data_IF_712942575039
#
_entry.id   IF_712942575039
#
_cell.length_a   1.000
_cell.length_b   1.000
_cell.length_c   1.000
_cell.angle_alpha   90.00
_cell.angle_beta   90.00
_cell.angle_gamma   90.00
#
_symmetry.space_group_name_H-M   'P 1'
#
loop_
_entity.id
_entity.type
_entity.pdbx_description
1 polymer ?
#
# COMPACT_ATOMS: atom_id res chain seq x y z
N UNK A 1 -23.97 -14.49 7.17
CA UNK A 1 -25.23 -14.74 6.80
C UNK A 1 -26.31 -15.01 7.44
N UNK A 2 -25.95 -15.98 7.88
CA UNK A 2 -27.30 -16.71 8.70
C UNK A 2 -27.61 -15.70 10.42
N UNK A 3 -26.54 -15.44 10.70
CA UNK A 3 -26.75 -13.92 11.95
C UNK A 3 -27.36 -12.65 11.25
N UNK A 4 -27.51 -12.02 9.87
CA UNK A 4 -27.78 -11.40 9.27
C UNK A 4 -29.36 -11.62 8.73
N UNK A 5 -29.74 -12.91 8.86
CA UNK A 5 -31.47 -13.07 8.38
C UNK A 5 -31.69 -13.42 9.39
N UNK A 6 -31.27 -14.18 10.80
CA UNK A 6 -31.67 -14.00 11.96
C UNK A 6 -32.32 -12.96 12.25
N UNK A 7 -31.67 -11.57 12.32
CA UNK A 7 -31.79 -10.51 12.90
C UNK A 7 -32.74 -9.49 11.92
N UNK A 8 -33.13 -10.12 11.07
CA UNK A 8 -33.41 -9.20 9.70
C UNK A 8 -32.58 -7.89 8.81
N UNK A 9 -31.59 -8.22 9.15
CA UNK A 9 -30.37 -7.51 8.91
C UNK A 9 -30.18 -7.02 7.62
N UNK A 10 -30.15 -5.80 6.61
CA UNK A 10 -29.50 -5.81 5.73
C UNK A 10 -27.79 -6.75 5.30
N UNK A 11 -27.48 -7.40 4.25
CA UNK A 11 -26.46 -7.69 4.29
C UNK A 11 -25.63 -7.89 2.38
N UNK A 12 -24.96 -7.48 2.45
CA UNK A 12 -24.05 -8.06 0.94
C UNK A 12 -23.60 -9.51 0.92
N UNK A 13 -23.68 -10.37 0.03
CA UNK A 13 -22.49 -11.16 -0.18
C UNK A 13 -21.34 -11.03 -1.10
N UNK A 14 -20.33 -10.77 -0.65
CA UNK A 14 -18.64 -10.94 -1.13
C UNK A 14 -18.34 -12.34 -2.23
N UNK A 15 -17.77 -11.97 -3.30
CA UNK A 15 -17.61 -13.53 -3.82
C UNK A 15 -16.40 -14.85 -2.92
N UNK A 16 -17.23 -15.63 -2.73
CA UNK A 16 -16.36 -16.55 -2.24
C UNK A 16 -15.10 -17.58 -2.52
N UNK A 17 -14.18 -18.14 -2.39
CA UNK A 17 -13.03 -18.99 -3.25
C UNK A 17 -11.64 -18.15 -2.90
N UNK A 18 -11.77 -16.36 -2.86
CA UNK A 18 -9.98 -15.64 -2.59
C UNK A 18 -10.04 -15.41 -1.28
N UNK A 19 -8.79 -14.95 -1.03
CA UNK A 19 -8.17 -14.47 0.09
C UNK A 19 -9.06 -13.31 0.41
N UNK A 20 -9.14 -13.01 1.79
CA UNK A 20 -9.94 -11.54 2.00
C UNK A 20 -8.70 -10.08 1.55
N UNK A 21 -7.75 -10.51 1.26
CA UNK A 21 -6.93 -9.67 0.70
C UNK A 21 -6.66 -9.40 -0.71
N UNK A 22 -7.13 -10.10 -1.17
CA UNK A 22 -7.84 -9.99 -2.58
C UNK A 22 -9.17 -9.74 -3.19
N UNK A 23 -9.64 -9.56 -1.90
CA UNK A 23 -11.59 -9.08 -2.10
C UNK A 23 -11.38 -8.08 -1.58
N UNK A 24 -10.61 -6.64 -1.20
CA UNK A 24 -11.00 -5.76 -0.53
C UNK A 24 -11.63 -4.29 -1.78
N UNK A 25 -11.40 -4.73 -2.86
CA UNK A 25 -12.18 -3.96 -4.33
C UNK A 25 -13.49 -4.09 -4.19
N UNK A 26 -13.70 -5.78 -3.92
CA UNK A 26 -15.41 -5.77 -3.38
C UNK A 26 -15.72 -4.82 -2.46
N UNK A 27 -14.94 -4.99 -0.98
CA UNK A 27 -15.54 -4.61 0.23
C UNK A 27 -15.58 -2.89 0.07
N UNK A 28 -14.34 -2.81 -0.63
CA UNK A 28 -14.21 -0.88 -0.64
C UNK A 28 -15.25 -0.59 -1.42
N UNK A 29 -15.61 -1.08 -2.66
CA UNK A 29 -16.45 -0.90 -3.57
C UNK A 29 -18.04 -0.70 -3.05
N UNK A 30 -18.20 -1.65 -2.35
CA UNK A 30 -19.84 -1.70 -1.43
C UNK A 30 -20.05 -0.88 -0.93
N UNK A 31 -18.86 -0.50 0.05
CA UNK A 31 -18.48 0.30 1.07
C UNK A 31 -19.28 1.58 0.57
N UNK A 32 -18.20 2.42 -0.74
CA UNK A 32 -18.28 3.41 -1.05
C UNK A 32 -20.03 3.59 -2.21
N UNK A 33 -20.72 2.61 -2.60
CA UNK A 33 -21.85 2.55 -3.25
C UNK A 33 -22.55 2.88 -1.54
N UNK A 34 -22.38 2.07 -0.87
CA UNK A 34 -23.73 2.37 0.69
C UNK A 34 -23.70 3.36 0.95
N UNK A 35 -22.59 3.90 1.02
CA UNK A 35 -22.21 5.95 1.62
C UNK A 35 -22.88 6.83 1.13
N UNK A 36 -22.77 6.14 -0.45
CA UNK A 36 -23.12 7.07 -2.02
C UNK A 36 -24.65 7.55 -1.41
N UNK A 37 -25.28 6.39 -1.64
CA UNK A 37 -26.85 6.05 -1.17
C UNK A 37 -26.90 7.01 0.01
N UNK A 38 -26.92 6.75 0.98
CA UNK A 38 -26.88 7.08 2.77
C UNK A 38 -26.71 8.94 1.98
N UNK A 39 -25.50 8.99 1.79
CA UNK A 39 -25.67 10.45 1.38
C UNK A 39 -26.69 11.19 0.02
N UNK A 40 -27.03 10.46 -0.46
CA UNK A 40 -28.04 11.00 -2.00
C UNK A 40 -26.96 11.35 -2.63
N UNK A 41 -25.68 10.49 -2.87
CA UNK A 41 -24.90 10.73 -4.13
C UNK A 41 -24.74 9.84 -4.87
N UNK A 42 -24.38 9.83 -6.34
CA UNK A 42 -23.95 8.75 -7.19
C UNK A 42 -22.43 8.48 -6.99
N UNK A 43 -22.02 7.22 -7.07
CA UNK A 43 -20.73 7.28 -6.36
C UNK A 43 -20.36 6.21 -8.13
N UNK A 44 -20.89 6.22 -8.32
CA UNK A 44 -21.08 5.08 -9.87
C UNK A 44 -20.14 5.18 -11.04
N UNK A 45 -19.65 6.91 -11.20
CA UNK A 45 -19.30 7.28 -12.10
C UNK A 45 -17.38 7.21 -11.26
N UNK A 46 -17.00 7.48 -10.25
CA UNK A 46 -16.15 7.44 -9.33
C UNK A 46 -15.42 5.64 -9.51
N UNK A 47 -16.77 4.72 -9.23
CA UNK A 47 -16.11 3.30 -9.59
C UNK A 47 -15.33 3.24 -11.06
N UNK A 48 -16.50 3.87 -11.78
CA UNK A 48 -15.69 3.59 -13.54
C UNK A 48 -14.15 4.07 -13.63
N UNK A 49 -14.32 5.27 -13.11
CA UNK A 49 -12.73 5.82 -13.33
C UNK A 49 -11.94 4.96 -12.76
N UNK A 50 -12.12 4.28 -11.34
CA UNK A 50 -11.14 3.43 -11.02
C UNK A 50 -11.08 1.97 -11.82
N UNK A 51 -12.29 1.23 -11.71
CA UNK A 51 -12.14 0.33 -13.08
C UNK A 51 -11.55 0.04 -14.57
N UNK A 52 -11.67 1.80 -14.67
CA UNK A 52 -10.93 1.92 -16.23
C UNK A 52 -9.36 1.98 -15.99
N UNK A 53 -9.21 2.76 -14.93
CA UNK A 53 -7.70 2.59 -14.39
C UNK A 53 -6.99 1.03 -14.53
N UNK A 54 -8.18 0.07 -13.88
CA UNK A 54 -7.36 -1.13 -13.74
C UNK A 54 -7.57 -2.10 -14.82
N UNK A 55 -8.32 -1.63 -15.82
CA UNK A 55 -8.21 -2.50 -16.83
C UNK A 55 -6.99 -2.25 -18.47
N UNK A 56 -6.67 -1.04 -17.48
CA UNK A 56 -5.40 -0.20 -18.33
C UNK A 56 -3.82 -0.38 -17.38
N UNK A 57 -3.47 -1.41 -16.88
CA UNK A 57 -2.33 -0.93 -15.57
C UNK A 57 -1.12 -1.02 -16.18
N UNK A 58 -1.13 -0.57 -17.40
CA UNK A 58 0.14 -1.02 -18.04
C UNK A 58 1.65 0.04 -17.91
N UNK A 59 0.93 1.53 -17.15
CA UNK A 59 2.01 2.07 -17.24
C UNK A 59 2.19 1.88 -15.29
N UNK A 60 1.29 1.40 -14.47
CA UNK A 60 1.51 0.89 -12.82
C UNK A 60 2.26 -0.04 -12.98
N UNK A 61 1.79 -1.27 -13.82
CA UNK A 61 2.56 -2.12 -13.72
C UNK A 61 4.42 -1.61 -14.33
N UNK A 62 4.62 -0.80 -15.15
CA UNK A 62 5.54 -0.34 -15.66
C UNK A 62 6.63 0.59 -14.36
N UNK A 63 5.18 1.22 -13.36
CA UNK A 63 6.29 1.78 -12.06
C UNK A 63 6.28 1.06 -11.13
N UNK A 64 5.59 -0.15 -11.14
CA UNK A 64 5.83 -1.55 -10.04
C UNK A 64 7.20 -1.83 -10.40
N UNK A 65 7.98 -2.59 -12.17
CA UNK A 65 8.47 -3.09 -12.39
C UNK A 65 9.97 -1.82 -11.85
N UNK A 66 9.86 -0.92 -12.34
CA UNK A 66 11.23 0.07 -11.50
C UNK A 66 11.21 0.27 -10.16
N UNK A 67 10.34 0.01 -9.58
CA UNK A 67 10.58 0.09 -7.88
C UNK A 67 11.35 -1.44 -7.61
N UNK A 68 10.30 -2.43 -8.11
CA UNK A 68 11.00 -3.89 -7.93
C UNK A 68 12.39 -3.74 -8.74
N UNK A 69 13.19 -3.35 -9.44
CA UNK A 69 14.34 -3.30 -9.98
C UNK A 69 15.28 -2.58 -9.08
N UNK A 70 14.74 -1.75 -8.29
CA UNK A 70 15.76 -0.89 -6.76
C UNK A 70 15.57 -1.53 -6.04
N UNK A 71 15.08 -2.61 -5.88
CA UNK A 71 14.76 -3.53 -4.37
C UNK A 71 15.21 -5.12 -4.62
N UNK A 72 15.30 -5.70 -5.96
CA UNK A 72 15.65 -6.56 -6.62
C UNK A 72 16.79 -7.58 -5.79
N UNK A 73 17.46 -6.79 -5.08
CA UNK A 73 18.62 -7.56 -5.13
C UNK A 73 18.80 -7.92 -2.98
N UNK A 74 18.12 -6.76 -2.52
CA UNK A 74 17.56 -6.82 -1.46
C UNK A 74 16.03 -6.99 -0.78
N UNK A 75 15.44 -8.17 -1.85
CA UNK A 75 13.62 -7.97 -1.90
C UNK A 75 13.41 -8.90 -0.26
N UNK A 76 14.12 -9.69 -0.07
CA UNK A 76 14.04 -10.19 1.44
C UNK A 76 14.01 -9.31 2.55
N UNK A 77 14.78 -8.54 2.41
CA UNK A 77 15.08 -7.41 4.02
C UNK A 77 13.54 -7.23 3.93
N UNK A 78 13.11 -6.31 4.96
CA UNK A 78 12.50 -5.43 5.61
C UNK A 78 12.17 -4.17 4.76
N UNK A 79 10.70 -4.00 4.80
CA UNK A 79 10.49 -2.45 4.27
C UNK A 79 9.49 -2.01 5.58
N UNK A 80 10.26 -0.56 5.48
CA UNK A 80 9.93 0.74 6.08
C UNK A 80 9.22 1.81 5.13
N UNK A 81 7.66 1.83 5.35
CA UNK A 81 7.18 2.83 3.96
C UNK A 81 6.80 3.84 4.94
N UNK A 82 8.19 5.36 4.95
CA UNK A 82 7.51 6.93 5.02
C UNK A 82 6.67 7.10 4.36
N UNK A 83 5.96 7.92 4.93
CA UNK A 83 4.22 8.53 4.19
C UNK A 83 3.95 9.42 5.12
N UNK A 84 3.26 10.50 4.11
CA UNK A 84 2.46 11.70 4.96
C UNK A 84 1.02 10.83 4.98
N UNK A 85 0.49 11.65 5.85
CA UNK A 85 -0.76 11.45 6.47
C UNK A 85 -1.78 11.07 5.48
N UNK A 86 -1.86 11.32 4.01
CA UNK A 86 -2.09 11.30 3.32
C UNK A 86 -2.34 9.76 2.31
N UNK A 87 -1.39 9.08 2.90
CA UNK A 87 -1.11 7.98 1.83
C UNK A 87 -0.86 6.87 3.40
N UNK A 88 -1.48 6.79 4.68
CA UNK A 88 -0.77 6.24 5.79
C UNK A 88 -1.49 5.01 5.69
N UNK A 89 -2.83 5.33 5.35
CA UNK A 89 -3.76 3.78 4.49
C UNK A 89 -3.39 3.14 3.53
N UNK A 90 -2.89 3.52 2.85
CA UNK A 90 -2.24 2.95 1.70
C UNK A 90 -0.57 2.25 2.02
N UNK A 91 -0.05 2.87 3.01
CA UNK A 91 1.01 2.10 3.36
C UNK A 91 1.16 1.23 4.36
N UNK A 92 -0.21 1.19 5.12
CA UNK A 92 -0.48 0.00 6.32
C UNK A 92 -1.10 -1.25 5.00
N UNK A 93 -1.44 -1.07 4.32
CA UNK A 93 -1.80 -2.19 3.30
C UNK A 93 -0.51 -2.61 2.36
N UNK A 94 0.11 -1.87 2.05
CA UNK A 94 1.55 -2.66 1.55
C UNK A 94 2.43 -3.54 2.50
N UNK A 95 2.38 -2.72 3.97
CA UNK A 95 3.04 -3.46 4.85
C UNK A 95 2.26 -4.97 4.69
N UNK A 96 1.08 -5.17 4.87
CA UNK A 96 -0.05 -6.08 5.24
C UNK A 96 0.32 -6.91 4.18
N UNK A 97 0.43 -6.59 2.97
CA UNK A 97 0.68 -7.15 1.70
C UNK A 97 2.34 -8.16 1.42
N UNK A 98 2.84 -6.67 1.98
CA UNK A 98 4.32 -7.53 1.51
C UNK A 98 4.72 -8.85 3.35
N UNK A 99 3.52 -9.31 4.35
CA UNK A 99 3.25 -9.87 5.54
C UNK A 99 2.90 -10.84 4.93
N UNK A 100 1.90 -11.00 4.50
CA UNK A 100 0.76 -11.92 4.15
C UNK A 100 1.46 -12.46 2.50
N UNK A 101 1.49 -12.30 1.74
CA UNK A 101 2.11 -12.47 0.07
C UNK A 101 3.57 -12.84 0.47
N UNK A 102 4.42 -12.00 0.64
CA UNK A 102 6.01 -12.21 0.83
C UNK A 102 6.28 -13.15 1.91
N UNK A 103 5.76 -13.17 3.15
CA UNK A 103 5.99 -13.48 4.47
C UNK A 103 7.53 -12.96 5.01
N UNK A 104 7.04 -11.19 4.35
CA UNK A 104 8.20 -10.19 5.08
C UNK A 104 7.96 -9.34 6.00
N UNK A 105 8.96 -8.78 6.54
CA UNK A 105 8.57 -7.69 7.60
C UNK A 105 8.37 -6.32 6.87
N UNK A 106 6.54 -5.69 7.42
CA UNK A 106 6.60 -4.39 6.88
C UNK A 106 5.82 -3.46 8.23
N UNK A 107 7.20 -2.10 8.10
CA UNK A 107 6.51 -1.24 9.03
C UNK A 107 6.29 -0.30 8.28
N UNK A 108 5.01 1.15 9.37
CA UNK A 108 4.81 2.12 8.85
C UNK A 108 5.76 3.39 9.45
N UNK A 109 5.98 4.72 9.06
CA UNK A 109 6.31 5.53 9.54
C UNK A 109 5.66 6.69 9.31
N UNK A 110 5.19 7.34 9.48
CA UNK A 110 4.32 8.79 9.19
C UNK A 110 5.03 10.13 9.77
N UNK A 111 4.90 11.22 8.81
CA UNK A 111 6.25 11.80 9.01
C UNK A 111 4.61 13.14 9.27
N UNK A 112 5.05 14.28 10.35
CA UNK A 112 5.99 14.44 10.69
C UNK A 112 6.98 14.05 11.69
N UNK A 113 5.92 13.00 12.33
CA UNK A 113 6.07 12.19 13.75
C UNK A 113 7.62 11.59 13.62
N UNK A 114 7.54 10.67 13.03
CA UNK A 114 8.74 9.51 12.17
C UNK A 114 9.95 11.02 12.32
N UNK A 115 9.85 11.50 12.42
CA UNK A 115 11.63 12.80 11.81
C UNK A 115 11.77 12.97 13.23
N UNK A 116 10.99 12.41 14.42
CA UNK A 116 11.01 13.11 15.64
C UNK A 116 11.69 11.77 16.65
N UNK A 117 11.47 10.57 16.00
CA UNK A 117 11.85 9.54 16.92
C UNK A 117 12.80 8.32 15.78
N UNK A 118 11.92 7.81 14.76
CA UNK A 118 12.16 6.78 13.82
C UNK A 118 13.93 7.61 13.33
N UNK A 119 13.84 8.42 12.70
CA UNK A 119 15.44 9.18 12.63
C UNK A 119 16.38 8.70 13.48
N UNK A 120 16.62 8.49 14.93
CA UNK A 120 17.37 8.33 15.43
C UNK A 120 18.19 7.02 15.81
N UNK A 121 16.98 5.87 14.84
CA UNK A 121 17.12 4.79 14.61
C UNK A 121 18.31 4.56 13.41
N UNK A 122 18.34 5.33 12.74
CA UNK A 122 19.21 5.11 11.26
C UNK A 122 20.46 5.44 12.05
N UNK A 123 21.03 5.71 12.44
CA UNK A 123 22.50 6.37 12.33
C UNK A 123 24.04 5.42 11.51
N UNK A 124 23.14 4.55 10.97
CA UNK A 124 24.00 3.28 10.19
C UNK A 124 23.31 3.00 8.93
N UNK A 125 23.92 2.03 8.01
CA UNK A 125 22.77 1.16 6.90
C UNK A 125 22.33 0.47 7.79
N UNK A 126 20.80 0.13 7.45
CA UNK A 126 20.26 -1.30 8.05
C UNK A 126 19.91 -2.19 6.60
N UNK A 127 20.21 -3.55 7.24
CA UNK A 127 19.09 -4.18 6.10
C UNK A 127 17.71 -4.06 5.92
N UNK A 128 17.71 -2.49 5.23
CA UNK A 128 16.15 -2.03 5.31
C UNK A 128 16.05 -1.63 3.92
N UNK A 129 14.82 -1.63 2.94
CA UNK A 129 14.14 -1.20 1.29
C UNK A 129 13.35 0.00 2.46
N UNK A 130 13.74 1.26 1.97
CA UNK A 130 12.76 2.51 2.14
C UNK A 130 12.19 2.79 0.77
N UNK A 131 10.53 2.94 1.20
CA UNK A 131 9.46 3.57 0.57
C UNK A 131 8.58 4.95 0.85
N UNK A 132 9.21 5.42 0.23
CA UNK A 132 8.66 6.86 0.37
C UNK A 132 7.58 7.69 -0.68
N UNK A 133 5.92 7.90 0.04
CA UNK A 133 5.19 7.41 -0.31
C UNK A 133 4.78 9.58 0.21
N UNK A 134 4.88 10.05 -0.58
CA UNK A 134 5.05 11.86 -0.33
C UNK A 134 3.97 12.74 -1.09
N UNK A 135 2.63 13.06 -0.66
CA UNK A 135 2.03 13.67 -1.42
C UNK A 135 1.73 15.13 -2.06
N UNK A 136 2.83 15.79 -1.45
CA UNK A 136 3.64 17.07 -1.79
C UNK A 136 2.29 17.66 -1.63
N UNK A 137 1.23 17.96 -0.46
CA UNK A 137 0.65 18.63 -0.08
C UNK A 137 1.27 19.33 0.82
N UNK A 138 2.43 19.50 1.58
CA UNK A 138 2.62 20.38 2.86
C UNK A 138 4.26 20.36 2.57
N UNK A 139 4.34 21.60 2.33
CA UNK A 139 5.88 22.04 2.19
C UNK A 139 6.59 21.78 3.46
N UNK A 140 6.27 21.76 4.77
CA UNK A 140 7.20 21.45 5.39
C UNK A 140 7.35 20.20 6.03
N UNK A 141 6.72 19.26 5.51
CA UNK A 141 6.84 17.91 5.19
C UNK A 141 7.63 17.58 4.19
N UNK A 142 7.22 18.06 2.83
CA UNK A 142 8.20 17.70 1.59
C UNK A 142 9.59 18.13 2.12
N UNK A 143 10.33 19.13 2.82
CA UNK A 143 11.03 19.21 3.37
C UNK A 143 11.73 17.97 4.00
N UNK A 144 11.02 17.84 5.36
CA UNK A 144 11.45 16.14 6.16
C UNK A 144 11.43 14.60 5.20
N UNK A 145 10.59 14.93 4.09
CA UNK A 145 10.87 13.64 2.80
C UNK A 145 12.59 13.89 2.49
N UNK A 146 13.08 15.07 1.98
CA UNK A 146 13.98 15.76 1.10
C UNK A 146 15.47 15.29 2.43
N UNK A 147 15.23 15.67 3.75
CA UNK A 147 16.07 15.83 4.47
C UNK A 147 16.49 13.33 5.02
N UNK A 148 15.19 13.14 5.76
CA UNK A 148 15.45 11.77 5.55
C UNK A 148 15.67 11.03 4.65
N UNK A 149 15.20 11.41 2.99
CA UNK A 149 16.01 10.11 2.08
C UNK A 149 17.65 11.06 1.86
N UNK A 150 18.02 12.22 2.09
CA UNK A 150 18.90 12.26 2.22
C UNK A 150 20.03 11.52 3.11
N UNK A 151 19.69 11.34 4.25
CA UNK A 151 20.11 10.64 5.37
C UNK A 151 20.51 9.26 5.05
N UNK A 152 19.41 8.69 4.83
CA UNK A 152 19.27 7.64 4.59
C UNK A 152 20.29 7.01 3.35
N UNK A 153 20.05 7.90 2.09
CA UNK A 153 21.02 7.46 1.08
C UNK A 153 22.41 8.00 1.27
N UNK A 154 23.08 8.79 1.88
CA UNK A 154 24.20 8.78 2.61
C UNK A 154 24.76 7.94 3.54
N UNK A 155 23.77 7.50 4.33
CA UNK A 155 24.40 6.05 5.26
C UNK A 155 24.39 4.78 3.91
N UNK A 156 23.97 4.66 3.23
CA UNK A 156 23.92 3.23 1.70
C UNK A 156 22.77 2.42 2.04
N UNK A 157 21.77 3.01 2.82
CA UNK A 157 19.96 2.16 2.44
C UNK A 157 19.98 2.90 1.39
N UNK A 158 19.07 1.42 0.50
CA UNK A 158 18.34 1.61 -0.18
C UNK A 158 16.93 2.60 -0.28
N UNK A 159 16.49 3.84 -0.48
CA UNK A 159 15.57 4.21 -0.97
C UNK A 159 14.99 4.23 -2.32
N UNK A 160 13.62 4.40 -2.22
CA UNK A 160 12.87 4.61 -3.80
C UNK A 160 11.90 5.49 -2.80
N UNK A 161 11.48 6.69 -3.66
CA UNK A 161 9.96 7.84 -3.64
C UNK A 161 9.88 7.26 -4.84
N UNK A 162 8.04 6.93 -4.54
CA UNK A 162 7.20 6.55 -5.54
C UNK A 162 7.03 7.83 -6.13
N UNK A 163 6.82 7.82 -7.28
CA UNK A 163 6.36 9.05 -7.73
C UNK A 163 4.88 9.63 -8.12
N UNK A 164 4.52 9.95 -6.50
CA UNK A 164 2.96 10.20 -6.20
C UNK A 164 2.61 11.79 -6.70
N UNK A 165 1.61 11.59 -7.82
CA UNK A 165 1.21 12.84 -8.82
C UNK A 165 0.50 13.90 -7.98
N UNK A 166 -0.51 13.26 -6.63
CA UNK A 166 -1.43 13.42 -5.92
C UNK A 166 -1.74 12.95 -4.75
N UNK A 167 -2.73 13.56 -3.88
CA UNK A 167 -3.57 12.81 -2.87
C UNK A 167 -4.45 12.17 -3.28
N UNK A 168 -5.38 12.28 -4.39
CA UNK A 168 -6.37 11.99 -4.83
C UNK A 168 -6.61 10.65 -4.46
N UNK A 169 -7.77 10.16 -4.17
CA UNK A 169 -8.48 8.86 -4.27
C UNK A 169 -7.68 7.47 -5.71
N UNK A 170 -7.75 8.13 -6.66
CA UNK A 170 -7.10 7.48 -8.05
C UNK A 170 -5.68 7.44 -7.92
N UNK A 171 -4.69 8.61 -7.18
CA UNK A 171 -3.27 8.51 -7.37
C UNK A 171 -3.44 7.64 -5.78
N UNK A 172 -3.90 7.16 -4.98
CA UNK A 172 -4.18 6.34 -3.79
C UNK A 172 -4.17 4.89 -4.19
N UNK A 173 -5.12 4.88 -5.56
CA UNK A 173 -5.11 3.25 -5.99
C UNK A 173 -4.02 2.94 -6.78
N UNK A 174 -3.04 3.87 -7.79
CA UNK A 174 -2.44 3.75 -8.38
C UNK A 174 -0.82 3.17 -7.45
N UNK A 175 -0.75 3.73 -6.65
CA UNK A 175 0.10 3.24 -5.28
C UNK A 175 -0.22 1.60 -5.08
N UNK A 176 -1.41 1.81 -4.87
CA UNK A 176 -2.20 0.22 -4.36
C UNK A 176 -1.78 -0.88 -5.03
N UNK A 177 -2.16 -0.58 -6.37
CA UNK A 177 -1.76 -1.35 -7.50
C UNK A 177 -0.22 -1.68 -7.90
N UNK A 178 0.23 -0.79 -7.51
CA UNK A 178 1.50 -1.00 -7.85
C UNK A 178 2.57 -1.83 -6.78
N UNK A 179 1.89 -1.87 -5.55
CA UNK A 179 2.78 -2.15 -4.06
C UNK A 179 1.71 -3.38 -4.35
N UNK A 180 0.50 -3.70 -4.73
CA UNK A 180 0.01 -5.35 -4.63
C UNK A 180 1.08 -6.02 -5.88
N UNK A 181 1.97 -5.52 -7.00
CA UNK A 181 2.54 -6.33 -7.77
C UNK A 181 4.28 -6.67 -7.28
N UNK A 182 4.28 -5.43 -6.54
CA UNK A 182 5.74 -5.55 -5.84
C UNK A 182 5.52 -6.86 -4.82
N UNK A 183 4.48 -6.85 -4.03
CA UNK A 183 4.88 -7.60 -2.83
C UNK A 183 4.75 -9.61 -3.68
N UNK A 184 3.69 -9.04 -4.44
CA UNK A 184 3.89 -10.90 -5.39
C UNK A 184 5.15 -11.17 -6.12
N UNK A 185 6.15 -10.14 -6.60
CA UNK A 185 7.27 -10.45 -7.01
C UNK A 185 8.62 -10.84 -6.10
N UNK A 186 8.00 -10.07 -4.83
CA UNK A 186 8.63 -10.65 -3.78
C UNK A 186 8.88 -12.13 -3.22
N UNK A 187 7.20 -12.04 -3.38
CA UNK A 187 6.30 -13.53 -3.02
C UNK A 187 7.52 -14.44 -4.19
N UNK A 188 7.45 -14.46 -5.25
CA UNK A 188 8.10 -15.05 -6.11
C UNK A 188 9.55 -15.54 -5.60
N UNK A 189 10.59 -14.54 -5.59
CA UNK A 189 11.63 -14.61 -5.27
C UNK A 189 11.86 -15.46 -4.17
N UNK A 190 11.30 -14.75 -3.10
CA UNK A 190 11.27 -15.77 -1.83
C UNK A 190 11.36 -16.72 -2.30
N UNK A 191 10.30 -17.74 -3.30
CA UNK A 191 9.96 -18.70 -3.66
C UNK A 191 9.01 -18.93 -2.03
N UNK A 192 7.90 -18.19 -2.05
CA UNK A 192 7.04 -18.68 -0.72
C UNK A 192 5.68 -18.49 -1.11
N UNK A 193 4.52 -19.17 -0.59
CA UNK A 193 3.51 -19.20 -1.31
C UNK A 193 2.69 -18.51 -0.90
N UNK A 194 2.21 -17.30 -1.44
CA UNK A 194 1.47 -16.14 -1.68
C UNK A 194 0.07 -16.61 -0.99
N UNK A 195 -0.46 -17.96 -1.38
CA UNK A 195 -1.85 -18.28 -0.62
C UNK A 195 -1.97 -19.01 0.13
N UNK A 196 -1.03 -19.31 1.16
CA UNK A 196 -0.59 -20.25 2.34
C UNK A 196 -0.38 -19.06 2.95
N UNK A 197 -1.69 -19.26 4.41
CA UNK A 197 -1.83 -18.58 5.48
C UNK A 197 -1.20 -19.69 7.04
N UNK A 198 -0.30 -19.86 7.05
CA UNK A 198 0.72 -21.20 7.89
C UNK A 198 0.72 -20.68 9.41
N UNK A 199 0.28 -19.23 9.93
CA UNK A 199 0.29 -19.09 11.15
C UNK A 199 -1.37 -18.85 12.29
N UNK A 200 -2.00 -18.52 10.44
CA UNK A 200 -3.07 -18.14 11.47
C UNK A 200 -4.01 -19.06 11.63
N UNK A 201 -4.50 -19.85 13.00
CA UNK A 201 -5.59 -20.45 12.86
C UNK A 201 -6.87 -19.99 12.82
#
# INVERSE_FOLDING_TARGET
>A
KSLAENHSLPYYSVALGYQPRMTWGFGLGTLVMILGELMGKDMSGRLRDIEAMFKSPEAIVARAKEMYGVFQSTIAQKFVVVCDLAYEAVAIRFCQQIQENAKGEGFVSVLPEANHNMIESYYEKHDTNFIFLNSGKNVRVNARFDFLKGVLTDLGNTVYQYPVSDASLMSQFEVIHATDWLSIWASDDKKVDNMQVGIIM
#
